data_IF_527087609417
#
_entry.id   IF_527087609417
#
_cell.length_a   1.000
_cell.length_b   1.000
_cell.length_c   1.000
_cell.angle_alpha   90.00
_cell.angle_beta   90.00
_cell.angle_gamma   90.00
#
_symmetry.space_group_name_H-M   'P 1'
#
loop_
_entity.id
_entity.type
_entity.pdbx_description
1 polymer ?
#
# COMPACT_ATOMS: atom_id res chain seq x y z
N UNK A 1 -20.53 30.41 -33.59
CA UNK A 1 -19.27 30.38 -33.07
C UNK A 1 -19.80 28.85 -31.92
N UNK A 2 -19.37 27.96 -31.73
CA UNK A 2 -19.26 27.29 -30.76
C UNK A 2 -19.00 26.98 -29.99
N UNK A 3 -19.54 27.12 -28.33
CA UNK A 3 -18.78 27.15 -26.94
C UNK A 3 -18.30 25.74 -26.98
N UNK A 4 -17.02 25.68 -26.98
CA UNK A 4 -16.41 24.01 -26.42
C UNK A 4 -16.49 24.08 -24.81
N UNK A 5 -17.22 23.59 -24.92
CA UNK A 5 -17.53 22.97 -23.12
C UNK A 5 -16.15 22.28 -22.93
N UNK A 6 -15.32 23.17 -21.77
CA UNK A 6 -13.97 21.94 -21.54
C UNK A 6 -14.48 20.90 -20.98
N UNK A 7 -13.84 19.45 -21.25
CA UNK A 7 -14.30 18.19 -20.75
C UNK A 7 -13.24 18.67 -19.39
N UNK A 8 -13.42 18.99 -18.21
CA UNK A 8 -12.63 17.99 -17.64
C UNK A 8 -12.34 17.04 -17.48
N UNK A 9 -11.49 16.66 -18.26
CA UNK A 9 -10.57 14.70 -17.99
C UNK A 9 -9.74 15.01 -17.03
N UNK A 10 -10.43 15.01 -15.65
CA UNK A 10 -9.88 14.09 -14.84
C UNK A 10 -10.21 12.84 -15.25
N UNK A 11 -9.00 11.61 -15.43
CA UNK A 11 -8.88 10.53 -15.02
C UNK A 11 -9.65 9.94 -13.93
N UNK A 12 -10.80 9.36 -14.37
CA UNK A 12 -11.57 8.52 -13.62
C UNK A 12 -10.48 7.60 -12.63
N UNK A 13 -10.59 8.17 -11.33
CA UNK A 13 -9.38 6.65 -10.46
C UNK A 13 -9.95 6.04 -10.54
N UNK A 14 -9.54 4.69 -11.06
CA UNK A 14 -10.03 3.48 -11.22
C UNK A 14 -9.93 2.97 -9.81
N UNK A 15 -11.63 2.55 -9.70
CA UNK A 15 -12.00 2.41 -7.85
C UNK A 15 -11.63 0.97 -7.68
N UNK A 16 -10.49 0.62 -8.20
CA UNK A 16 -10.17 -0.90 -7.70
C UNK A 16 -9.21 -0.90 -6.35
N UNK A 17 -9.16 -2.72 -6.05
CA UNK A 17 -8.28 -2.62 -4.78
C UNK A 17 -7.18 -2.73 -5.38
N UNK A 18 -7.08 -4.14 -6.12
CA UNK A 18 -5.59 -4.21 -7.16
C UNK A 18 -4.89 -3.17 -7.69
N UNK A 19 -3.60 -2.75 -7.10
CA UNK A 19 -2.51 -2.03 -7.56
C UNK A 19 -1.71 -2.63 -9.00
N UNK A 20 -1.06 -2.09 -9.89
CA UNK A 20 -0.10 -2.70 -11.13
C UNK A 20 1.02 -1.72 -10.96
N UNK A 21 2.00 -2.53 -10.76
CA UNK A 21 3.58 -2.01 -10.51
C UNK A 21 3.71 -2.63 -11.74
N UNK A 22 4.32 -0.96 -12.78
CA UNK A 22 5.21 -2.02 -13.58
C UNK A 22 6.47 -1.48 -13.59
N UNK A 23 7.45 -3.03 -13.78
CA UNK A 23 8.72 -3.42 -13.98
C UNK A 23 9.29 -2.47 -14.61
N UNK A 24 10.42 -2.35 -14.77
CA UNK A 24 10.70 -1.44 -15.93
C UNK A 24 12.12 -2.43 -16.20
N UNK A 25 12.16 -3.31 -15.88
CA UNK A 25 13.57 -4.50 -16.20
C UNK A 25 13.24 -4.69 -17.57
N UNK A 26 12.09 -5.30 -18.22
CA UNK A 26 11.61 -5.64 -19.52
C UNK A 26 11.22 -3.98 -20.37
N UNK A 27 11.80 -2.86 -19.82
CA UNK A 27 11.77 -1.50 -21.01
C UNK A 27 13.00 -1.79 -21.96
N UNK A 28 13.33 -0.40 -22.61
CA UNK A 28 13.77 0.17 -23.30
C UNK A 28 14.98 0.84 -22.00
N UNK A 29 15.99 0.11 -22.01
CA UNK A 29 16.83 0.81 -21.08
C UNK A 29 17.76 1.48 -21.53
N UNK A 30 17.58 2.03 -22.97
CA UNK A 30 18.32 3.18 -23.56
C UNK A 30 17.24 4.45 -23.31
N UNK A 31 15.80 4.15 -23.02
CA UNK A 31 14.86 5.37 -22.98
C UNK A 31 14.59 5.28 -21.78
N UNK A 32 14.78 4.79 -20.26
CA UNK A 32 14.07 4.46 -19.44
C UNK A 32 12.92 5.71 -19.23
N UNK A 33 13.33 6.93 -19.36
CA UNK A 33 12.54 8.18 -18.91
C UNK A 33 11.40 8.39 -20.13
N UNK A 34 11.46 7.55 -21.16
CA UNK A 34 9.94 7.19 -22.30
C UNK A 34 9.21 6.41 -20.98
N UNK A 35 9.90 4.89 -20.44
CA UNK A 35 9.60 4.00 -20.39
C UNK A 35 8.34 4.53 -18.72
N UNK A 36 9.13 4.97 -17.59
CA UNK A 36 8.44 5.62 -16.91
C UNK A 36 7.44 6.76 -17.10
N UNK A 37 7.22 7.05 -18.00
CA UNK A 37 6.39 8.47 -18.22
C UNK A 37 5.10 7.82 -19.02
N UNK A 38 5.22 6.75 -19.85
CA UNK A 38 4.64 5.65 -20.74
C UNK A 38 3.45 4.89 -19.46
N UNK A 39 4.36 4.31 -18.70
CA UNK A 39 3.56 3.90 -17.68
C UNK A 39 2.80 4.50 -16.54
N UNK A 40 3.16 5.63 -15.98
CA UNK A 40 2.34 6.95 -15.96
C UNK A 40 0.92 6.79 -16.75
N UNK A 41 1.06 7.21 -17.86
CA UNK A 41 0.27 8.21 -18.87
C UNK A 41 -0.84 6.45 -18.95
N UNK A 42 -0.38 5.64 -19.29
CA UNK A 42 -1.36 4.21 -19.07
C UNK A 42 -1.94 3.66 -18.11
N UNK A 43 -1.64 4.72 -16.80
CA UNK A 43 -2.52 4.38 -15.69
C UNK A 43 -2.08 3.20 -14.57
N UNK A 44 -0.57 3.03 -14.84
CA UNK A 44 -0.11 1.96 -13.88
C UNK A 44 0.04 2.85 -12.33
N UNK A 45 0.17 2.04 -11.40
CA UNK A 45 0.00 2.77 -10.47
C UNK A 45 1.38 2.91 -9.44
N UNK A 46 2.20 2.04 -9.70
CA UNK A 46 4.07 2.19 -9.17
C UNK A 46 4.76 1.97 -10.23
N UNK A 47 6.33 2.36 -10.34
CA UNK A 47 6.99 1.96 -10.99
C UNK A 47 7.82 0.94 -10.47
N UNK A 48 7.99 -0.29 -10.64
CA UNK A 48 8.76 -1.17 -9.93
C UNK A 48 10.31 -0.93 -10.50
N UNK A 49 11.30 -1.10 -9.41
CA UNK A 49 12.38 -1.60 -9.90
C UNK A 49 13.43 -2.26 -9.44
N UNK A 50 13.72 -3.23 -10.16
CA UNK A 50 14.37 -4.54 -10.41
C UNK A 50 15.57 -4.36 -10.07
N UNK A 51 16.42 -4.30 -8.99
CA UNK A 51 17.93 -3.91 -8.67
C UNK A 51 18.56 -5.01 -8.69
N UNK A 52 19.56 -5.43 -9.03
CA UNK A 52 20.36 -6.42 -9.21
C UNK A 52 21.64 -6.74 -9.02
N UNK A 53 22.82 -7.16 -8.33
CA UNK A 53 24.11 -6.59 -8.25
C UNK A 53 24.91 -8.02 -8.70
N UNK A 54 24.89 -8.72 -9.88
CA UNK A 54 25.43 -9.76 -10.10
C UNK A 54 25.69 -10.91 -9.10
N UNK A 55 25.69 -10.81 -7.84
CA UNK A 55 26.06 -11.70 -6.63
C UNK A 55 24.88 -12.37 -6.02
N UNK A 56 23.71 -11.88 -5.93
CA UNK A 56 22.60 -12.18 -5.22
C UNK A 56 21.77 -13.33 -6.06
N UNK A 57 21.93 -12.61 -7.21
CA UNK A 57 21.15 -13.22 -8.80
C UNK A 57 22.23 -13.05 -9.58
N UNK A 58 22.06 -14.26 -10.70
CA UNK A 58 23.18 -13.94 -11.74
C UNK A 58 22.91 -12.87 -12.83
N UNK A 59 22.85 -11.82 -12.20
CA UNK A 59 22.34 -10.38 -13.03
C UNK A 59 22.64 -9.11 -12.44
N UNK A 60 22.80 -8.73 -13.64
CA UNK A 60 23.37 -6.98 -13.41
C UNK A 60 22.28 -5.77 -13.77
N UNK A 61 21.30 -5.51 -13.11
CA UNK A 61 20.63 -4.02 -13.76
C UNK A 61 21.21 -2.72 -13.54
N UNK A 62 20.66 -1.93 -12.87
CA UNK A 62 20.84 -0.80 -12.44
C UNK A 62 20.50 0.12 -11.10
N UNK A 63 21.23 0.73 -10.51
CA UNK A 63 21.81 0.99 -9.02
C UNK A 63 20.85 2.65 -8.62
N UNK A 64 21.15 3.14 -7.56
CA UNK A 64 20.38 4.33 -7.05
C UNK A 64 20.55 5.52 -7.79
N UNK A 65 21.51 5.89 -8.96
CA UNK A 65 22.29 6.58 -9.53
C UNK A 65 20.91 6.94 -10.29
N UNK A 66 20.49 5.59 -10.93
CA UNK A 66 19.60 5.31 -12.50
C UNK A 66 18.02 6.03 -11.60
N UNK A 67 17.89 5.44 -10.39
CA UNK A 67 16.36 5.78 -10.01
C UNK A 67 16.37 6.78 -9.72
N UNK A 68 17.11 7.84 -9.21
CA UNK A 68 17.30 9.19 -8.81
C UNK A 68 17.57 10.14 -9.91
N UNK A 69 18.28 9.71 -10.99
CA UNK A 69 17.52 10.41 -12.13
C UNK A 69 16.23 10.36 -12.32
N UNK A 70 15.55 9.50 -12.89
CA UNK A 70 14.30 8.53 -12.95
C UNK A 70 13.33 9.22 -12.11
N UNK A 71 13.81 9.82 -10.79
CA UNK A 71 12.74 10.15 -10.13
C UNK A 71 12.08 11.30 -10.29
N UNK A 72 12.26 12.01 -11.27
CA UNK A 72 12.09 13.84 -11.78
C UNK A 72 11.32 13.54 -13.07
N UNK A 73 10.92 12.36 -13.43
CA UNK A 73 10.19 11.77 -14.46
C UNK A 73 8.68 11.23 -14.75
N UNK A 74 8.41 10.99 -13.25
CA UNK A 74 7.12 10.62 -12.75
C UNK A 74 6.38 10.97 -11.76
N UNK A 75 5.71 10.88 -11.07
CA UNK A 75 4.19 11.35 -9.72
C UNK A 75 4.24 9.85 -9.31
N UNK A 76 4.31 8.97 -9.95
CA UNK A 76 4.06 7.63 -9.16
C UNK A 76 5.01 7.29 -8.54
N UNK A 77 4.53 6.26 -7.51
CA UNK A 77 5.63 6.02 -6.23
C UNK A 77 6.72 5.09 -6.95
N UNK A 78 7.99 4.66 -6.32
CA UNK A 78 8.74 4.19 -6.54
C UNK A 78 8.87 2.81 -5.94
N UNK A 79 8.59 1.89 -6.38
CA UNK A 79 8.90 0.43 -5.49
C UNK A 79 10.38 -0.40 -6.40
N UNK A 80 11.15 -0.12 -4.94
CA UNK A 80 12.48 -0.73 -5.26
C UNK A 80 12.64 -2.05 -4.93
N UNK A 81 13.26 -3.30 -5.33
CA UNK A 81 13.09 -4.58 -5.09
C UNK A 81 14.39 -4.70 -5.44
N UNK A 82 15.72 -4.84 -3.89
CA UNK A 82 16.84 -4.83 -3.72
C UNK A 82 17.09 -6.64 -3.50
N UNK A 83 17.39 -7.20 -5.02
CA UNK A 83 18.14 -8.31 -5.35
C UNK A 83 20.00 -8.13 -5.24
N UNK A 84 19.92 -7.88 -4.18
CA UNK A 84 22.01 -7.26 -3.91
C UNK A 84 21.76 -8.01 -2.75
N UNK A 85 23.31 -8.63 -2.63
CA UNK A 85 24.02 -9.28 -1.64
C UNK A 85 24.15 -8.73 -0.02
N UNK A 86 24.52 -6.81 -0.51
CA UNK A 86 24.56 -6.53 1.22
C UNK A 86 23.35 -4.99 1.02
N UNK A 87 22.34 -5.05 1.27
CA UNK A 87 21.67 -4.27 0.96
C UNK A 87 21.62 -3.30 2.20
N UNK A 88 22.23 -3.26 3.21
CA UNK A 88 22.41 -2.60 4.41
C UNK A 88 23.56 -1.51 3.90
N UNK A 89 24.73 -2.12 3.12
CA UNK A 89 25.44 -0.69 2.91
C UNK A 89 24.94 0.55 1.75
N UNK A 90 24.30 0.24 0.74
CA UNK A 90 23.11 0.97 -0.33
C UNK A 90 21.70 1.49 0.19
N UNK A 91 21.68 1.24 1.62
CA UNK A 91 19.97 1.62 1.89
C UNK A 91 19.87 2.74 1.62
N UNK A 92 20.92 3.75 2.33
CA UNK A 92 20.87 5.30 2.40
C UNK A 92 20.54 5.89 1.23
N UNK A 93 21.26 5.32 -0.12
CA UNK A 93 21.35 5.41 -1.45
C UNK A 93 20.02 5.37 -2.07
N UNK A 94 19.41 4.25 -1.91
CA UNK A 94 18.08 3.99 -2.59
C UNK A 94 17.10 5.28 -1.91
N UNK A 95 16.84 5.46 -0.77
CA UNK A 95 15.97 6.39 0.22
C UNK A 95 16.45 7.78 -0.40
N UNK A 96 17.75 8.13 -0.88
CA UNK A 96 17.84 9.47 -0.98
C UNK A 96 17.79 9.72 -2.27
N UNK A 97 17.65 8.52 -3.48
CA UNK A 97 17.16 8.29 -5.17
C UNK A 97 15.37 8.51 -4.59
N UNK A 98 14.72 8.49 -3.95
CA UNK A 98 13.48 9.01 -3.44
C UNK A 98 12.61 7.54 -3.55
N UNK A 99 12.98 6.85 -3.88
CA UNK A 99 12.15 5.30 -3.55
C UNK A 99 11.25 5.38 -2.18
N UNK A 100 9.80 5.28 -2.28
CA UNK A 100 8.60 5.45 -1.83
C UNK A 100 8.06 3.92 -0.68
N UNK A 101 8.69 2.75 -1.22
CA UNK A 101 9.25 1.63 -0.71
C UNK A 101 10.50 0.72 -1.09
N UNK A 102 11.08 0.32 -0.28
CA UNK A 102 12.30 -0.53 -0.66
C UNK A 102 11.86 -2.39 -0.20
N UNK A 103 11.81 -3.19 -0.73
CA UNK A 103 12.20 -4.61 -0.13
C UNK A 103 13.43 -4.96 -0.79
N UNK A 104 13.76 -6.00 0.30
CA UNK A 104 15.13 -6.92 0.50
C UNK A 104 14.35 -8.28 0.19
N UNK A 105 15.44 -8.96 -0.19
CA UNK A 105 15.37 -10.26 0.28
C UNK A 105 15.50 -10.76 1.92
N UNK A 106 14.72 -11.67 2.67
CA UNK A 106 15.13 -12.40 3.81
C UNK A 106 16.61 -12.94 3.44
N UNK A 107 16.79 -13.46 2.41
CA UNK A 107 18.17 -14.84 2.33
C UNK A 107 19.28 -13.79 2.21
N UNK A 108 19.41 -12.91 2.04
CA UNK A 108 20.45 -11.84 2.30
C UNK A 108 21.40 -11.94 3.30
N UNK A 109 22.61 -11.98 3.30
CA UNK A 109 23.66 -12.39 4.54
C UNK A 109 23.68 -10.80 4.89
N UNK A 110 23.15 -10.59 5.82
CA UNK A 110 23.26 -9.28 6.46
C UNK A 110 22.18 -8.57 7.78
N UNK A 111 22.21 -7.59 8.16
CA UNK A 111 21.33 -7.01 8.96
C UNK A 111 19.82 -6.82 8.97
N UNK A 112 19.33 -7.77 8.43
CA UNK A 112 18.24 -7.46 8.10
C UNK A 112 17.38 -6.96 8.73
N UNK A 113 17.24 -6.65 10.00
CA UNK A 113 16.37 -5.60 10.76
C UNK A 113 16.75 -4.20 10.90
N UNK A 114 18.17 -4.35 10.82
CA UNK A 114 18.77 -2.69 10.93
C UNK A 114 18.12 -2.07 9.31
N UNK A 115 18.00 -3.12 8.54
CA UNK A 115 17.73 -2.25 7.19
C UNK A 115 16.18 -2.12 6.94
N UNK A 116 15.49 -2.93 7.68
CA UNK A 116 14.04 -2.75 7.85
C UNK A 116 13.74 -1.55 8.77
N UNK A 117 14.61 -1.69 9.92
CA UNK A 117 14.23 0.06 10.87
C UNK A 117 14.57 1.38 10.01
N UNK A 118 15.68 1.30 9.17
CA UNK A 118 16.26 2.23 8.12
C UNK A 118 15.13 3.19 7.47
N UNK A 119 14.49 1.66 7.03
CA UNK A 119 13.53 1.93 5.51
C UNK A 119 12.40 2.57 6.23
N UNK A 120 12.17 2.23 7.67
CA UNK A 120 10.51 2.87 8.65
C UNK A 120 11.25 4.19 8.99
N UNK A 121 12.45 4.63 9.17
CA UNK A 121 12.24 5.55 10.04
C UNK A 121 12.62 6.57 9.11
N UNK A 122 12.78 6.39 7.61
CA UNK A 122 13.15 7.65 6.67
C UNK A 122 11.33 7.65 5.93
N UNK A 123 10.21 7.24 6.93
CA UNK A 123 9.08 7.41 6.48
C UNK A 123 8.66 6.65 5.30
N UNK A 124 9.54 5.80 5.06
CA UNK A 124 9.36 4.76 3.32
C UNK A 124 8.77 2.90 4.14
N UNK A 125 7.74 2.48 3.03
CA UNK A 125 7.24 1.16 3.38
C UNK A 125 8.71 0.34 3.02
N UNK A 126 8.69 -0.96 4.13
CA UNK A 126 9.72 -1.45 4.24
C UNK A 126 9.27 -2.87 3.98
N UNK A 127 9.98 -3.59 3.28
CA UNK A 127 9.09 -5.55 2.49
C UNK A 127 10.45 -6.19 2.93
N UNK A 128 9.90 -7.34 2.99
CA UNK A 128 10.75 -8.63 2.28
C UNK A 128 10.25 -9.15 1.67
N UNK A 129 11.12 -9.69 0.59
CA UNK A 129 10.95 -10.76 -0.49
C UNK A 129 10.94 -11.85 0.32
N UNK A 130 10.94 -13.21 -0.79
CA UNK A 130 11.45 -14.48 -0.39
C UNK A 130 11.11 -15.31 -1.91
N UNK A 131 12.57 -16.04 -2.42
CA UNK A 131 12.60 -17.15 -3.00
C UNK A 131 11.40 -17.73 -3.60
N UNK A 132 11.55 -18.39 -4.18
CA UNK A 132 10.10 -19.85 -4.39
C UNK A 132 10.36 -20.88 -3.56
N UNK A 133 11.74 -21.59 -2.97
CA UNK A 133 12.18 -22.25 -2.13
C UNK A 133 12.09 -21.89 -0.69
N UNK A 134 11.92 -20.78 -0.32
CA UNK A 134 12.37 -20.25 1.00
C UNK A 134 10.76 -20.11 1.81
N UNK A 135 10.88 -20.75 2.81
CA UNK A 135 9.65 -20.53 3.69
C UNK A 135 8.73 -19.59 3.75
N UNK A 136 7.75 -19.36 4.31
CA UNK A 136 6.99 -17.63 4.71
C UNK A 136 7.34 -17.76 6.46
N UNK A 137 7.60 -18.65 7.10
CA UNK A 137 7.79 -18.78 8.74
C UNK A 137 9.72 -17.79 8.73
N UNK A 138 10.13 -17.65 7.47
CA UNK A 138 11.38 -16.98 7.99
C UNK A 138 11.46 -15.64 8.10
N UNK A 139 10.05 -14.85 7.64
CA UNK A 139 10.26 -13.43 7.63
C UNK A 139 9.44 -13.60 8.99
N UNK A 140 9.16 -14.42 9.97
CA UNK A 140 8.62 -14.11 11.58
C UNK A 140 9.38 -13.27 12.48
N UNK A 141 10.88 -13.38 12.23
CA UNK A 141 11.39 -12.49 13.35
C UNK A 141 11.22 -10.96 13.27
N UNK A 142 11.13 -10.47 11.23
CA UNK A 142 10.64 -9.07 11.01
C UNK A 142 9.10 -8.93 11.28
N UNK A 143 8.38 -9.40 11.60
CA UNK A 143 6.85 -9.41 11.11
C UNK A 143 6.45 -7.89 11.40
N UNK A 144 6.72 -7.55 12.41
CA UNK A 144 6.03 -6.10 13.08
C UNK A 144 6.55 -5.02 12.19
N UNK A 145 8.11 -5.17 11.39
CA UNK A 145 8.63 -4.43 10.94
C UNK A 145 8.06 -4.63 9.14
N UNK A 146 7.67 -5.26 9.03
CA UNK A 146 7.15 -5.69 7.59
C UNK A 146 5.85 -4.52 7.03
N UNK A 147 5.96 -3.99 6.27
CA UNK A 147 4.91 -2.95 5.43
C UNK A 147 4.29 -3.66 4.12
N UNK A 148 5.54 -4.76 3.81
CA UNK A 148 5.29 -5.08 2.40
C UNK A 148 5.88 -7.08 2.68
N UNK A 149 5.09 -7.68 2.13
CA UNK A 149 5.54 -9.19 2.15
C UNK A 149 5.18 -9.75 0.13
N UNK A 150 6.97 -9.96 -0.10
CA UNK A 150 6.63 -9.92 -1.60
C UNK A 150 6.92 -11.50 -1.98
N UNK A 151 5.99 -11.80 -2.92
CA UNK A 151 6.12 -13.48 -3.13
C UNK A 151 6.78 -13.88 -4.22
N UNK A 152 7.87 -14.19 -4.34
CA UNK A 152 7.89 -14.48 -5.53
C UNK A 152 7.59 -15.82 -6.23
N UNK A 153 7.04 -15.44 -7.42
CA UNK A 153 6.21 -16.87 -8.57
C UNK A 153 7.45 -16.88 -9.52
N UNK A 154 8.76 -16.49 -9.55
CA UNK A 154 9.05 -17.01 -10.20
C UNK A 154 10.91 -17.22 -9.60
N UNK A 155 12.15 -17.92 -10.19
CA UNK A 155 13.57 -17.39 -9.58
C UNK A 155 14.01 -16.14 -9.52
N UNK A 156 14.40 -14.91 -8.90
CA UNK A 156 14.93 -13.35 -9.22
C UNK A 156 15.70 -13.70 -10.00
N UNK A 157 15.85 -12.78 -10.42
CA UNK A 157 16.75 -12.26 -11.55
C UNK A 157 16.68 -11.71 -13.09
N UNK A 158 15.79 -12.85 -13.77
CA UNK A 158 14.77 -12.18 -15.04
C UNK A 158 13.93 -12.19 -14.90
N UNK A 159 13.47 -11.15 -16.11
CA UNK A 159 11.93 -11.33 -16.59
C UNK A 159 12.07 -11.81 -17.20
N UNK A 160 10.26 -12.11 -17.94
CA UNK A 160 9.47 -13.52 -18.82
C UNK A 160 9.64 -14.58 -18.69
N UNK A 161 10.34 -15.02 -17.03
CA UNK A 161 9.77 -16.63 -16.67
C UNK A 161 8.57 -16.48 -16.63
N UNK A 162 8.18 -18.45 -16.29
CA UNK A 162 7.16 -18.62 -16.26
C UNK A 162 6.56 -18.55 -14.92
N UNK A 163 5.17 -18.51 -14.85
CA UNK A 163 4.62 -18.18 -13.36
C UNK A 163 4.26 -19.40 -12.58
N UNK A 164 5.00 -19.35 -11.28
CA UNK A 164 4.70 -21.08 -10.68
C UNK A 164 3.52 -20.91 -9.25
N UNK A 165 2.68 -21.45 -10.13
CA UNK A 165 1.28 -21.18 -10.00
C UNK A 165 1.32 -22.08 -8.65
N UNK A 166 1.70 -23.61 -7.97
CA UNK A 166 1.73 -23.57 -6.43
C UNK A 166 2.53 -23.07 -5.49
N UNK A 167 3.39 -22.20 -6.08
CA UNK A 167 4.32 -21.47 -5.13
C UNK A 167 3.06 -20.07 -4.72
N UNK A 168 2.75 -19.43 -5.57
CA UNK A 168 1.70 -18.51 -5.84
C UNK A 168 0.50 -19.45 -4.88
N UNK A 169 0.22 -20.21 -4.68
CA UNK A 169 -1.15 -20.94 -3.95
C UNK A 169 -0.78 -21.18 -2.44
N UNK A 170 0.15 -21.62 -2.46
CA UNK A 170 0.85 -22.28 -1.26
C UNK A 170 1.25 -20.66 -0.35
N UNK A 171 1.79 -19.52 -0.72
CA UNK A 171 2.40 -18.36 0.12
C UNK A 171 1.55 -17.07 -0.04
N UNK A 172 0.65 -16.73 -1.19
CA UNK A 172 0.32 -15.26 -1.48
C UNK A 172 -1.13 -15.12 -0.03
N UNK A 173 -1.82 -16.32 0.47
CA UNK A 173 -2.69 -16.40 1.14
C UNK A 173 -2.61 -15.94 2.82
N UNK A 174 -1.23 -17.16 2.65
CA UNK A 174 -0.39 -17.23 3.74
C UNK A 174 0.44 -15.54 4.50
N UNK A 175 0.68 -15.18 3.26
CA UNK A 175 1.64 -13.72 3.35
C UNK A 175 0.32 -12.74 3.93
N UNK A 176 -0.45 -12.94 3.15
CA UNK A 176 -1.79 -11.84 3.81
C UNK A 176 -2.39 -11.99 5.01
N UNK A 177 -2.55 -13.54 5.42
CA UNK A 177 -2.92 -14.19 6.81
C UNK A 177 -1.46 -13.42 7.70
N UNK A 178 -0.21 -13.20 7.58
CA UNK A 178 0.79 -13.17 7.98
C UNK A 178 0.93 -11.35 8.79
N UNK A 179 0.42 -10.72 7.61
CA UNK A 179 0.28 -9.08 7.77
C UNK A 179 -1.43 -8.77 8.36
N UNK A 180 -1.95 -9.85 8.48
CA UNK A 180 -3.20 -9.23 9.37
C UNK A 180 -3.00 -8.68 11.06
N UNK A 181 -1.99 -8.62 11.45
CA UNK A 181 -1.76 -7.84 12.60
C UNK A 181 -1.99 -6.18 12.43
N UNK A 182 -1.80 -5.94 10.45
CA UNK A 182 -2.12 -4.49 9.64
C UNK A 182 -3.36 -4.34 9.91
N UNK A 183 -4.09 -3.91 10.36
CA UNK A 183 -5.54 -3.42 9.30
C UNK A 183 -5.52 -2.60 8.54
N UNK A 184 -4.25 -1.77 8.58
CA UNK A 184 -4.26 -0.99 7.43
C UNK A 184 -2.60 -0.94 7.37
N UNK A 185 -2.24 -0.85 5.49
CA UNK A 185 -0.80 -0.36 5.04
C UNK A 185 0.05 -1.71 4.72
N UNK A 186 -0.71 -2.85 5.28
CA UNK A 186 -0.31 -4.31 5.06
C UNK A 186 -0.36 -4.35 3.79
N UNK A 187 1.10 -4.95 2.77
CA UNK A 187 0.97 -4.82 1.38
C UNK A 187 1.39 -6.45 1.01
N UNK A 188 0.50 -7.67 -0.02
CA UNK A 188 1.31 -8.60 -0.51
C UNK A 188 1.53 -8.36 -1.89
N UNK A 189 2.54 -8.43 -2.41
CA UNK A 189 3.49 -8.09 -3.77
C UNK A 189 3.27 -9.43 -4.22
N UNK A 190 3.24 -9.46 -5.77
CA UNK A 190 3.29 -10.52 -6.19
C UNK A 190 4.18 -10.41 -7.56
N UNK A 191 5.33 -10.81 -7.68
CA UNK A 191 6.64 -10.39 -8.54
C UNK A 191 7.22 -11.78 -9.58
N UNK A 192 6.66 -11.67 -10.96
CA UNK A 192 7.20 -12.70 -11.48
C UNK A 192 6.49 -13.74 -12.39
N UNK A 193 6.38 -13.17 -13.78
CA UNK A 193 5.18 -13.82 -14.69
C UNK A 193 4.04 -13.35 -14.09
N UNK A 194 3.39 -12.55 -13.91
CA UNK A 194 1.83 -11.81 -13.71
C UNK A 194 1.35 -11.48 -15.05
N UNK A 195 0.39 -11.84 -15.24
CA UNK A 195 -0.40 -11.21 -16.66
C UNK A 195 -1.88 -11.44 -16.66
N UNK A 196 -2.86 -11.39 -17.58
CA UNK A 196 -4.06 -11.47 -17.07
C UNK A 196 -4.71 -12.84 -17.31
N UNK A 197 -3.86 -13.84 -17.51
CA UNK A 197 -4.08 -15.02 -17.25
C UNK A 197 -3.70 -15.66 -16.15
N UNK A 198 -2.97 -14.71 -14.85
CA UNK A 198 -2.34 -15.14 -13.67
C UNK A 198 -3.62 -14.00 -12.62
N UNK A 199 -3.64 -13.13 -13.06
CA UNK A 199 -3.94 -12.03 -12.43
C UNK A 199 -5.39 -12.46 -11.53
N UNK A 200 -6.16 -12.75 -12.06
CA UNK A 200 -7.29 -13.86 -11.33
C UNK A 200 -7.02 -14.20 -10.09
N UNK A 201 -6.22 -15.66 -10.60
CA UNK A 201 -5.26 -16.50 -9.40
C UNK A 201 -5.24 -15.86 -8.07
N UNK A 202 -3.91 -14.98 -8.45
CA UNK A 202 -2.96 -13.99 -7.43
C UNK A 202 -3.82 -13.19 -6.74
N UNK A 203 -5.17 -12.39 -7.36
CA UNK A 203 -6.07 -11.50 -6.63
C UNK A 203 -7.16 -12.34 -6.20
N UNK A 204 -7.57 -13.26 -6.18
CA UNK A 204 -8.36 -14.06 -5.21
C UNK A 204 -7.26 -15.36 -3.90
N UNK A 205 -6.27 -15.07 -4.46
CA UNK A 205 -5.40 -15.33 -3.31
C UNK A 205 -5.07 -14.32 -1.65
N UNK A 206 -5.69 -13.27 -2.66
CA UNK A 206 -5.48 -11.86 -1.80
C UNK A 206 -4.00 -10.93 -1.82
N UNK A 207 -3.04 -10.74 -3.20
CA UNK A 207 -2.49 -10.28 -3.46
C UNK A 207 -2.86 -8.57 -3.63
N UNK A 208 -2.37 -7.35 -3.30
CA UNK A 208 -2.79 -6.29 -3.46
C UNK A 208 -1.87 -5.55 -4.98
N UNK A 209 -0.62 -5.76 -4.95
CA UNK A 209 0.34 -5.24 -5.53
C UNK A 209 0.96 -6.56 -6.67
N UNK A 210 0.82 -6.14 -8.13
CA UNK A 210 1.11 -6.92 -9.03
C UNK A 210 2.14 -6.41 -9.91
N UNK A 211 3.19 -7.01 -9.53
CA UNK A 211 4.26 -6.40 -10.52
C UNK A 211 4.41 -7.21 -12.07
N UNK A 212 4.28 -6.19 -12.56
CA UNK A 212 3.88 -6.70 -14.39
C UNK A 212 5.17 -5.80 -14.99
N UNK A 213 6.31 -7.10 -15.67
CA UNK A 213 7.25 -6.65 -16.61
C UNK A 213 6.96 -7.21 -18.20
N UNK A 214 7.14 -8.24 -18.79
CA UNK A 214 7.63 -8.81 -20.34
C UNK A 214 5.99 -8.41 -20.24
N UNK A 215 4.72 -8.45 -19.75
CA UNK A 215 3.27 -8.59 -20.13
C UNK A 215 2.72 -6.78 -21.33
N UNK A 216 3.42 -5.82 -20.27
CA UNK A 216 3.59 -4.57 -20.68
C UNK A 216 4.15 -4.20 -21.61
N UNK A 217 5.76 -4.54 -21.53
CA UNK A 217 6.81 -4.44 -22.84
C UNK A 217 6.86 -4.63 -23.95
N UNK A 218 7.00 -6.36 -23.48
CA UNK A 218 6.96 -7.40 -24.99
C UNK A 218 5.93 -7.78 -25.41
N UNK A 219 4.59 -7.93 -24.49
CA UNK A 219 3.81 -8.43 -25.30
C UNK A 219 2.63 -7.90 -25.42
N UNK A 220 2.22 -6.84 -24.79
CA UNK A 220 1.33 -6.11 -24.60
C UNK A 220 1.76 -5.31 -25.96
N UNK A 221 0.23 -4.82 -27.09
CA UNK A 221 0.49 -3.79 -27.68
C UNK A 221 -1.04 -2.60 -27.37
N UNK A 222 -1.32 -2.90 -26.18
CA UNK A 222 -1.57 -1.69 -25.63
C UNK A 222 -1.21 -1.59 -24.16
N UNK A 223 -0.46 -0.89 -23.56
CA UNK A 223 -0.42 -1.21 -22.05
C UNK A 223 -1.29 -0.48 -21.10
N UNK A 224 -2.28 -0.10 -21.91
CA UNK A 224 -3.28 0.93 -20.85
C UNK A 224 -4.54 0.14 -20.70
N UNK A 225 -4.65 -0.89 -21.94
CA UNK A 225 -5.98 -1.88 -21.81
C UNK A 225 -5.24 -2.86 -21.08
N UNK A 226 -3.92 -3.15 -21.01
CA UNK A 226 -3.78 -4.53 -20.08
C UNK A 226 -3.70 -4.17 -18.88
N UNK A 227 -2.71 -3.05 -18.37
CA UNK A 227 -3.00 -2.22 -16.76
C UNK A 227 -4.49 -2.83 -16.65
N UNK A 228 -5.40 -2.14 -17.11
CA UNK A 228 -6.90 -2.49 -16.35
C UNK A 228 -7.40 -4.02 -16.48
N UNK A 229 -7.08 -4.81 -17.61
CA UNK A 229 -7.49 -5.89 -17.69
C UNK A 229 -7.13 -6.51 -16.03
N UNK A 230 -5.33 -6.69 -16.46
CA UNK A 230 -5.32 -7.50 -14.68
C UNK A 230 -5.29 -7.29 -13.89
N UNK A 231 -5.35 -5.60 -13.89
CA UNK A 231 -6.28 -4.74 -12.17
C UNK A 231 -7.73 -5.29 -12.45
N UNK A 232 -8.63 -5.02 -12.91
CA UNK A 232 -9.89 -5.90 -13.21
C UNK A 232 -10.04 -7.62 -12.64
N UNK A 233 -9.58 -8.47 -13.31
CA UNK A 233 -9.28 -9.75 -13.11
C UNK A 233 -8.79 -10.13 -11.64
N UNK A 234 -7.70 -9.42 -11.37
CA UNK A 234 -7.62 -9.71 -9.52
C UNK A 234 -8.23 -9.12 -8.68
N UNK A 235 -9.48 -8.01 -8.86
CA UNK A 235 -10.30 -7.58 -8.46
C UNK A 235 -11.60 -8.45 -8.26
N UNK A 236 -11.69 -9.60 -9.24
CA UNK A 236 -12.64 -10.43 -9.54
C UNK A 236 -12.34 -11.78 -8.58
N UNK A 237 -11.39 -12.08 -8.89
CA UNK A 237 -10.37 -12.76 -7.98
C UNK A 237 -10.68 -12.81 -6.80
N UNK A 238 -10.41 -12.03 -5.66
CA UNK A 238 -10.69 -11.53 -4.87
C UNK A 238 -12.13 -11.14 -4.56
N UNK A 239 -12.76 -10.69 -5.03
CA UNK A 239 -14.28 -10.51 -5.01
C UNK A 239 -14.84 -12.33 -4.85
N UNK A 240 -14.53 -13.17 -5.88
CA UNK A 240 -15.41 -14.22 -5.65
C UNK A 240 -14.90 -15.21 -4.66
N UNK A 241 -13.25 -15.25 -4.40
CA UNK A 241 -12.79 -16.30 -3.65
C UNK A 241 -12.69 -15.66 -1.96
N UNK A 242 -12.39 -14.30 -2.14
CA UNK A 242 -11.99 -14.15 -0.51
C UNK A 242 -13.15 -13.02 -0.14
N UNK A 243 -13.94 -12.13 -0.82
CA UNK A 243 -14.93 -10.92 -0.36
C UNK A 243 -16.34 -11.72 -0.49
N UNK A 244 -16.68 -12.74 -0.33
CA UNK A 244 -17.85 -13.36 -1.10
C UNK A 244 -18.94 -12.56 -1.62
N UNK A 245 -18.15 -12.44 -2.83
CA UNK A 245 -19.29 -11.80 -4.05
C UNK A 245 -19.19 -10.57 -3.96
N UNK A 246 -18.74 -9.62 -2.59
CA UNK A 246 -18.79 -8.20 -2.54
C UNK A 246 -18.05 -7.54 -4.00
N UNK A 247 -18.01 -6.36 -3.70
CA UNK A 247 -17.07 -5.34 -4.80
C UNK A 247 -15.68 -5.15 -3.82
N UNK A 248 -15.16 -5.06 -4.09
CA UNK A 248 -13.53 -4.14 -3.50
C UNK A 248 -13.83 -2.97 -2.83
N UNK A 249 -13.25 -2.92 -2.17
CA UNK A 249 -12.97 -1.65 -1.59
C UNK A 249 -11.91 -0.80 -1.78
N UNK A 250 -12.09 0.33 -2.49
CA UNK A 250 -10.65 1.07 -3.25
C UNK A 250 -10.25 1.35 -1.81
N UNK A 251 -8.69 0.96 -1.76
CA UNK A 251 -7.19 1.55 -1.01
C UNK A 251 -7.77 2.92 -0.48
N UNK A 252 -7.57 3.77 -1.32
CA UNK A 252 -8.07 5.30 -0.85
C UNK A 252 -9.11 5.76 -0.52
N UNK A 253 -9.92 4.56 -0.50
CA UNK A 253 -11.55 5.56 -0.62
C UNK A 253 -11.39 5.56 1.45
N UNK A 254 -11.74 6.79 1.70
CA UNK A 254 -12.34 7.16 3.38
C UNK A 254 -13.24 7.24 3.34
N UNK A 255 -14.10 6.68 4.59
CA UNK A 255 -15.24 6.96 4.97
C UNK A 255 -15.44 7.75 6.08
N UNK A 256 -16.39 8.33 6.88
CA UNK A 256 -16.70 9.16 8.06
C UNK A 256 -17.38 7.90 8.96
N UNK A 257 -16.47 7.79 10.00
CA UNK A 257 -16.80 7.21 11.08
C UNK A 257 -17.66 7.77 12.07
N UNK A 258 -17.80 8.87 12.07
CA UNK A 258 -18.24 9.79 13.14
C UNK A 258 -18.08 11.34 12.51
N UNK A 259 -19.23 12.21 13.48
CA UNK A 259 -19.18 13.59 13.12
C UNK A 259 -19.34 13.92 14.87
N UNK A 260 -18.52 14.79 15.00
CA UNK A 260 -18.41 14.86 16.41
C UNK A 260 -17.63 16.29 17.29
N UNK A 261 -18.00 17.16 17.87
CA UNK A 261 -17.21 17.91 18.73
C UNK A 261 -15.77 17.76 18.58
N UNK A 262 -14.60 18.58 18.30
CA UNK A 262 -13.47 18.51 17.96
C UNK A 262 -12.60 17.85 19.25
N UNK A 263 -12.78 17.82 20.62
CA UNK A 263 -12.49 17.14 21.52
C UNK A 263 -12.83 15.94 21.61
N UNK A 264 -14.29 15.13 21.02
CA UNK A 264 -13.94 14.17 21.63
C UNK A 264 -13.82 13.01 20.22
N UNK A 265 -13.76 14.11 18.95
CA UNK A 265 -13.11 13.31 17.75
C UNK A 265 -11.80 12.99 17.84
N UNK A 266 -11.14 13.85 18.92
CA UNK A 266 -9.91 13.61 18.94
C UNK A 266 -9.72 12.57 19.79
N UNK A 267 -10.25 12.64 21.54
CA UNK A 267 -10.24 11.11 21.82
C UNK A 267 -10.82 9.98 20.91
N UNK A 268 -11.46 9.80 20.52
CA UNK A 268 -12.30 8.93 19.41
C UNK A 268 -10.71 8.40 18.04
N UNK A 269 -9.62 9.36 17.65
CA UNK A 269 -8.84 9.70 16.82
C UNK A 269 -7.80 8.77 17.88
N UNK A 270 -7.51 9.58 18.74
CA UNK A 270 -6.06 8.77 19.79
C UNK A 270 -6.48 7.05 19.87
N UNK A 271 -8.24 6.93 20.20
CA UNK A 271 -8.18 5.67 20.57
C UNK A 271 -8.18 4.62 19.36
N UNK A 272 -8.90 5.19 18.23
CA UNK A 272 -8.02 4.10 17.05
C UNK A 272 -7.23 4.22 16.24
N UNK A 273 -5.93 5.14 16.06
CA UNK A 273 -4.71 5.34 15.81
C UNK A 273 -3.38 4.35 16.73
N UNK A 274 -4.26 4.52 18.04
CA UNK A 274 -3.26 3.25 19.05
C UNK A 274 -3.48 2.09 18.18
N UNK A 275 -4.68 1.36 17.84
CA UNK A 275 -4.44 -0.13 17.07
C UNK A 275 -4.24 0.20 15.43
N UNK A 276 -3.44 1.28 15.08
CA UNK A 276 -2.82 1.11 13.68
C UNK A 276 -3.50 1.70 12.49
N UNK A 277 -5.15 1.92 13.25
CA UNK A 277 -6.20 2.73 11.85
C UNK A 277 -5.81 4.10 12.10
N UNK A 278 -5.11 4.41 10.91
CA UNK A 278 -5.01 5.94 10.66
C UNK A 278 -6.22 6.69 10.58
N UNK A 279 -5.99 7.76 11.48
CA UNK A 279 -7.72 8.80 11.70
C UNK A 279 -7.47 10.47 10.64
N UNK A 280 -8.68 10.87 9.70
CA UNK A 280 -7.82 11.98 9.93
C UNK A 280 -9.29 12.72 10.15
N UNK A 281 -9.08 13.47 10.64
CA UNK A 281 -10.00 14.68 10.92
C UNK A 281 -10.55 16.09 10.45
N UNK A 282 -11.34 16.26 9.68
CA UNK A 282 -11.87 17.43 8.44
C UNK A 282 -12.88 18.05 9.29
N UNK A 283 -12.87 19.56 8.99
CA UNK A 283 -14.20 20.34 9.45
C UNK A 283 -15.46 19.43 8.60
N UNK A 284 -16.17 19.83 9.33
CA UNK A 284 -17.59 18.89 9.12
C UNK A 284 -18.26 20.16 8.17
N UNK A 285 -19.17 19.70 6.99
CA UNK A 285 -20.09 20.52 6.29
C UNK A 285 -19.64 21.71 5.49
N UNK A 286 -19.73 22.56 5.08
CA UNK A 286 -19.32 23.91 4.09
C UNK A 286 -18.23 24.40 5.03
N UNK A 287 -17.67 25.57 3.97
CA UNK A 287 -16.27 26.77 4.25
C UNK A 287 -17.23 27.67 4.49
N UNK A 288 -18.23 27.43 5.69
CA UNK A 288 -18.65 28.65 6.26
C UNK A 288 -17.40 29.10 6.90
N UNK A 289 -17.22 30.33 6.71
CA UNK A 289 -15.59 31.19 7.95
C UNK A 289 -16.47 31.71 8.98
N UNK A 290 -18.17 32.24 9.08
CA UNK A 290 -18.48 33.12 9.92
C UNK A 290 -18.82 32.29 11.63
N UNK A 291 -18.76 30.29 11.51
CA UNK A 291 -19.20 29.82 12.29
C UNK A 291 -17.41 29.91 13.40
N UNK A 292 -17.32 30.37 14.40
CA UNK A 292 -16.42 29.89 15.27
C UNK A 292 -15.69 28.60 15.54
N UNK A 293 -14.70 28.47 15.55
CA UNK A 293 -14.39 26.76 15.72
C UNK A 293 -14.33 26.02 16.81
N UNK A 294 -14.68 26.45 18.28
CA UNK A 294 -15.46 26.13 18.89
C UNK A 294 -16.78 25.89 19.19
N UNK A 295 -17.70 25.85 18.14
CA UNK A 295 -18.62 25.12 17.89
C UNK A 295 -18.92 24.53 16.92
N UNK A 296 -18.41 23.87 16.30
CA UNK A 296 -18.17 22.66 14.98
C UNK A 296 -18.32 21.81 14.92
N UNK A 297 -18.46 20.70 14.60
CA UNK A 297 -18.29 19.23 14.19
C UNK A 297 -16.95 19.42 13.15
N UNK A 298 -16.45 17.83 13.37
CA UNK A 298 -15.31 17.10 13.09
C UNK A 298 -15.96 16.11 12.04
N UNK A 299 -15.41 15.98 11.05
CA UNK A 299 -15.53 14.51 10.63
C UNK A 299 -14.24 13.79 10.36
N UNK A 300 -14.51 12.08 11.40
CA UNK A 300 -13.78 11.23 11.81
C UNK A 300 -13.44 10.78 10.65
N UNK A 301 -12.95 10.44 9.51
CA UNK A 301 -12.32 9.75 8.62
C UNK A 301 -11.67 8.36 9.24
N UNK A 302 -11.76 7.48 8.56
CA UNK A 302 -11.07 6.47 8.38
C UNK A 302 -11.01 5.73 7.10
N UNK A 303 -10.26 4.90 6.62
CA UNK A 303 -9.89 3.77 5.62
C UNK A 303 -11.07 2.76 5.75
N UNK A 304 -11.93 2.84 4.19
CA UNK A 304 -12.70 2.64 3.97
C UNK A 304 -12.57 0.77 4.37
N UNK A 305 -11.57 0.19 3.88
CA UNK A 305 -11.09 -1.19 4.20
C UNK A 305 -11.20 -1.15 5.70
N UNK A 306 -10.91 -0.83 6.75
CA UNK A 306 -10.93 -0.40 8.11
C UNK A 306 -11.95 -0.41 8.73
N UNK A 307 -13.41 -0.10 8.00
CA UNK A 307 -14.73 0.23 8.92
C UNK A 307 -15.03 -0.71 9.22
N UNK A 308 -15.46 -1.74 8.45
CA UNK A 308 -15.72 -3.09 9.61
C UNK A 308 -15.29 -3.25 11.42
N UNK A 309 -13.94 -3.53 10.77
CA UNK A 309 -13.32 -3.89 12.09
C UNK A 309 -13.44 -2.65 12.84
N UNK A 310 -13.18 -1.40 12.84
CA UNK A 310 -13.53 -0.02 13.16
C UNK A 310 -14.51 -0.27 14.23
N UNK A 311 -15.82 -0.26 13.63
CA UNK A 311 -17.51 -0.53 13.49
C UNK A 311 -17.51 -1.55 14.77
N UNK A 312 -16.74 -3.04 14.89
CA UNK A 312 -16.93 -3.82 15.68
C UNK A 312 -15.78 -3.68 17.11
N UNK A 313 -14.89 -2.65 16.94
CA UNK A 313 -14.30 -2.74 18.28
C UNK A 313 -14.70 -1.28 18.78
N UNK A 314 -14.96 -0.16 17.78
CA UNK A 314 -15.32 0.81 18.54
C UNK A 314 -16.90 1.36 18.29
N UNK A 315 -17.65 1.32 17.80
CA UNK A 315 -18.97 1.28 17.59
C UNK A 315 -19.73 1.72 18.87
N UNK A 316 -19.51 1.34 20.60
CA UNK A 316 -20.05 1.12 21.74
C UNK A 316 -19.63 2.56 21.67
N UNK A 317 -18.44 2.61 21.66
CA UNK A 317 -17.56 3.81 22.22
C UNK A 317 -17.58 5.04 21.10
N UNK A 318 -18.17 4.92 20.26
CA UNK A 318 -18.90 5.84 19.05
C UNK A 318 -19.63 6.24 19.35
N UNK A 319 -20.78 5.76 19.70
CA UNK A 319 -22.24 5.99 20.02
C UNK A 319 -22.29 6.47 21.11
N UNK A 320 -21.31 6.60 22.60
CA UNK A 320 -21.63 6.93 23.45
C UNK A 320 -21.21 8.41 23.25
N UNK A 321 -19.79 8.45 22.35
CA UNK A 321 -19.39 9.68 22.04
C UNK A 321 -20.28 11.12 21.60
N UNK A 322 -21.01 9.89 20.42
CA UNK A 322 -22.59 10.68 19.73
C UNK A 322 -23.58 10.93 20.59
N UNK A 323 -23.67 10.53 21.92
CA UNK A 323 -24.74 10.97 23.06
C UNK A 323 -24.10 11.79 23.74
N UNK A 324 -22.85 12.31 24.13
CA UNK A 324 -21.83 13.27 24.76
C UNK A 324 -22.01 14.41 24.34
N UNK A 325 -21.75 14.19 22.74
CA UNK A 325 -21.77 15.14 21.47
C UNK A 325 -22.99 15.99 21.58
N UNK A 326 -24.52 15.29 21.72
CA UNK A 326 -25.19 15.26 21.99
C UNK A 326 -25.51 16.53 22.71
N UNK A 327 -25.41 15.87 24.38
CA UNK A 327 -25.84 16.79 25.29
C UNK A 327 -24.83 18.25 25.53
N UNK A 328 -23.74 17.91 25.11
CA UNK A 328 -22.88 18.93 24.80
C UNK A 328 -23.10 20.41 23.70
N UNK A 329 -23.97 19.59 23.01
CA UNK A 329 -24.77 20.41 22.20
C UNK A 329 -25.89 21.53 22.68
N UNK A 330 -26.69 20.19 23.43
CA UNK A 330 -27.79 21.05 23.97
C UNK A 330 -27.46 22.15 25.11
N UNK A 331 -26.08 21.56 25.96
CA UNK A 331 -25.74 23.01 27.36
C UNK A 331 -25.31 24.10 26.65
N UNK A 332 -24.87 24.14 25.44
CA UNK A 332 -24.15 25.45 24.64
C UNK A 332 -22.81 25.69 25.49
N UNK A 333 -22.11 24.35 25.47
CA UNK A 333 -21.01 24.43 26.51
C UNK A 333 -19.70 24.83 25.58
N UNK A 334 -18.24 25.81 25.94
CA UNK A 334 -17.71 26.12 24.89
C UNK A 334 -16.66 24.67 25.04
N UNK A 335 -15.82 24.39 24.36
CA UNK A 335 -14.92 23.57 23.91
C UNK A 335 -13.83 23.48 25.28
N UNK A 336 -13.85 22.57 25.87
CA UNK A 336 -13.09 21.84 26.61
C UNK A 336 -11.80 21.97 26.24
N UNK A 337 -10.80 22.38 27.27
CA UNK A 337 -9.36 21.71 26.53
C UNK A 337 -9.18 20.16 26.19
N UNK A 338 -8.47 19.92 25.51
CA UNK A 338 -8.28 18.93 24.57
C UNK A 338 -6.87 17.82 25.84
N UNK A 339 -7.75 16.97 26.59
CA UNK A 339 -6.95 16.18 27.67
C UNK A 339 -6.44 14.83 27.06
N UNK A 340 -5.56 13.94 26.81
CA UNK A 340 -5.81 12.92 26.11
C UNK A 340 -6.10 12.15 27.35
N UNK A 341 -7.04 11.20 26.98
CA UNK A 341 -7.60 9.92 27.90
C UNK A 341 -6.29 8.77 28.22
N UNK A 342 -6.11 8.31 29.40
CA UNK A 342 -5.11 7.05 29.18
C UNK A 342 -5.11 6.49 28.18
N UNK A 343 -4.78 6.31 27.21
CA UNK A 343 -4.90 5.10 26.37
C UNK A 343 -4.79 3.59 27.37
N UNK A 344 -5.86 2.51 26.71
CA UNK A 344 -5.46 1.16 27.55
C UNK A 344 -4.05 0.73 27.15
N UNK A 345 -3.34 -0.19 27.94
CA UNK A 345 -2.20 -1.11 27.37
C UNK A 345 -2.71 -1.66 26.17
N UNK A 346 -1.84 -1.91 25.32
CA UNK A 346 -1.28 -2.64 24.03
C UNK A 346 -1.79 -3.93 24.64
N UNK A 347 -2.67 -4.85 23.77
CA UNK A 347 -3.26 -6.16 23.48
C UNK A 347 -2.07 -7.26 24.33
N UNK A 348 -0.96 -6.55 24.14
CA UNK A 348 0.55 -7.47 23.91
C UNK A 348 1.56 -6.66 25.22
N UNK A 349 1.17 -5.91 26.31
CA UNK A 349 2.29 -5.68 27.40
C UNK A 349 2.48 -6.42 28.20
N UNK A 350 1.65 -7.58 27.78
CA UNK A 350 1.72 -8.88 29.29
C UNK A 350 3.41 -9.55 28.04
N UNK A 351 4.30 -9.60 28.75
CA UNK A 351 5.54 -10.13 28.31
C UNK A 351 5.98 -10.32 30.28
N UNK A 352 6.36 -11.67 30.48
CA UNK A 352 7.48 -11.85 31.95
C UNK A 352 8.52 -11.49 31.42
#
# INVERSE_FOLDING_TARGET
>A
MPTRRARSSQPERTLGRARVAASILDADLGNLAYAVRRAEREGADRIHLDVMDGHFVPNLTFGAKTIKALRRRTRLPFDAHLMISEPDRYIAEFLDAGCDSVTIHVEVVGPVETVLRAIRAAGRAAGLALRPGTPLEALEPYRRLLDIVMVMTVEPGFGGQAFMADVARAKILAARGFLSHKLHGGEVHVDGGVSRDTAELVGGLGADVLVVGSTLWIEGRDMGREIRLVRALADEGYQYSLNGGVPPIPRDRMVTFATLPRHLARTIQAEIEHVGIPVFIFRAGPLDLEVEDERRDWDVLLPASAESAAVERFGNRRDSLLSEASAWREAGMPEPPFVPAPLPPQPDEIVP
#
